data_IF_737938887765
#
_entry.id   IF_737938887765
#
_cell.length_a   1.000
_cell.length_b   1.000
_cell.length_c   1.000
_cell.angle_alpha   90.00
_cell.angle_beta   90.00
_cell.angle_gamma   90.00
#
_symmetry.space_group_name_H-M   'P 1'
#
loop_
_entity.id
_entity.type
_entity.pdbx_description
1 polymer ?
#
# COMPACT_ATOMS: atom_id res chain seq x y z
N UNK A 1 -52.76 48.91 -10.51
CA UNK A 1 -52.08 48.96 -9.41
C UNK A 1 -50.30 48.17 -9.87
N UNK A 2 -49.67 50.22 -10.28
CA UNK A 2 -48.28 49.80 -10.39
C UNK A 2 -47.38 51.13 -9.76
N UNK A 3 -45.74 50.02 -9.71
CA UNK A 3 -45.12 51.11 -9.44
C UNK A 3 -43.89 50.47 -8.13
N UNK A 4 -42.91 50.98 -8.05
CA UNK A 4 -41.37 49.74 -8.04
C UNK A 4 -40.34 50.62 -6.72
N UNK A 5 -39.51 49.81 -6.26
CA UNK A 5 -38.39 50.26 -5.91
C UNK A 5 -37.33 48.77 -6.24
N UNK A 6 -36.26 48.92 -6.77
CA UNK A 6 -34.97 50.50 -7.10
C UNK A 6 -34.14 50.40 -6.14
N UNK A 7 -32.97 50.60 -6.77
CA UNK A 7 -31.89 50.75 -6.26
C UNK A 7 -30.94 49.37 -4.84
N UNK A 8 -30.20 48.74 -5.02
CA UNK A 8 -28.84 48.66 -5.67
C UNK A 8 -27.71 49.16 -4.64
N UNK A 9 -27.01 48.02 -4.32
CA UNK A 9 -25.72 48.24 -3.86
C UNK A 9 -25.06 47.11 -4.15
N UNK A 10 -24.66 46.66 -4.96
CA UNK A 10 -22.93 46.68 -5.46
C UNK A 10 -22.06 47.25 -4.18
N UNK A 11 -20.61 46.26 -3.99
CA UNK A 11 -19.69 46.38 -3.62
C UNK A 11 -19.26 46.46 -2.18
N UNK A 12 -18.54 45.03 -1.58
CA UNK A 12 -17.11 45.19 -1.28
C UNK A 12 -16.51 44.25 -0.91
N UNK A 13 -16.09 43.37 -1.81
CA UNK A 13 -14.60 42.32 -1.65
C UNK A 13 -13.40 42.95 0.02
N UNK A 14 -13.54 42.79 1.01
CA UNK A 14 -12.34 42.49 1.64
C UNK A 14 -12.08 41.10 2.56
N UNK A 15 -11.47 40.42 1.70
CA UNK A 15 -10.32 39.34 1.84
C UNK A 15 -9.22 39.47 2.94
N UNK A 16 -9.48 38.87 4.09
CA UNK A 16 -7.98 39.27 5.20
C UNK A 16 -7.21 37.60 5.04
N UNK A 17 -6.49 37.85 4.28
CA UNK A 17 -5.25 36.57 3.80
C UNK A 17 -4.41 37.28 5.35
N UNK A 18 -3.87 35.80 6.38
CA UNK A 18 -2.67 35.57 7.18
C UNK A 18 -1.67 36.16 6.03
N UNK A 19 -0.19 36.87 6.26
CA UNK A 19 0.74 37.02 5.73
C UNK A 19 1.67 36.04 6.55
N UNK A 20 1.54 35.08 5.08
CA UNK A 20 3.01 33.81 6.08
C UNK A 20 4.03 34.36 4.92
N UNK A 21 4.93 34.35 6.10
CA UNK A 21 6.42 34.69 6.11
C UNK A 21 7.43 33.66 4.88
N UNK A 22 7.83 34.02 3.88
CA UNK A 22 8.62 33.07 3.05
C UNK A 22 9.93 32.77 3.86
N UNK A 23 9.84 31.52 4.42
CA UNK A 23 11.33 30.44 4.34
C UNK A 23 12.07 30.62 3.39
N UNK A 24 13.43 31.39 3.06
CA UNK A 24 14.23 30.78 2.09
C UNK A 24 14.50 29.29 1.73
N UNK A 25 14.91 29.08 0.77
CA UNK A 25 15.26 27.50 0.09
C UNK A 25 16.22 27.22 1.04
N UNK A 26 15.94 26.62 1.34
CA UNK A 26 16.79 25.51 2.48
C UNK A 26 18.16 24.79 1.19
N UNK A 27 19.30 25.25 1.19
CA UNK A 27 20.44 24.66 0.24
C UNK A 27 21.00 23.18 0.11
N UNK A 28 20.56 22.29 -1.23
CA UNK A 28 20.10 21.28 -0.79
C UNK A 28 21.84 20.61 -0.84
N UNK A 29 22.07 19.59 -0.23
CA UNK A 29 23.60 18.76 0.42
C UNK A 29 24.30 18.65 -1.14
N UNK A 30 25.51 18.96 -1.00
CA UNK A 30 26.38 18.72 -2.39
C UNK A 30 26.84 17.10 -1.53
N UNK A 31 27.12 16.23 -2.36
CA UNK A 31 27.89 15.01 -2.73
C UNK A 31 28.66 15.44 -2.92
N UNK A 32 29.83 14.97 -1.84
CA UNK A 32 31.52 14.55 -2.08
C UNK A 32 31.49 13.62 -3.41
N UNK A 33 32.59 13.92 -4.00
CA UNK A 33 32.62 12.86 -5.26
C UNK A 33 33.63 11.77 -5.01
N UNK A 34 33.60 10.65 -5.77
CA UNK A 34 34.40 9.56 -5.62
C UNK A 34 35.67 9.47 -5.55
N UNK A 35 35.97 9.06 -4.75
CA UNK A 35 37.48 8.72 -4.64
C UNK A 35 38.06 7.39 -5.14
N UNK A 36 38.66 7.05 -6.30
CA UNK A 36 39.75 6.03 -7.18
C UNK A 36 40.25 5.84 -6.04
N UNK A 37 39.98 4.38 -5.77
CA UNK A 37 41.57 3.61 -4.77
C UNK A 37 42.02 2.67 -6.01
N UNK A 38 43.27 3.10 -5.98
CA UNK A 38 44.37 1.86 -6.76
C UNK A 38 43.89 0.26 -6.14
N UNK A 39 43.79 -0.56 -7.59
CA UNK A 39 43.97 -1.82 -7.12
C UNK A 39 45.38 -2.71 -6.95
N UNK A 40 45.20 -2.87 -5.43
CA UNK A 40 46.48 -3.42 -4.74
C UNK A 40 46.38 -5.45 -4.68
N UNK A 41 46.97 -5.60 -5.70
CA UNK A 41 47.61 -7.18 -5.70
C UNK A 41 48.09 -7.60 -4.56
N UNK A 42 46.69 -8.53 -3.80
CA UNK A 42 46.86 -9.36 -3.00
C UNK A 42 47.32 -10.93 -2.80
N UNK A 43 48.40 -11.55 -2.31
CA UNK A 43 48.70 -12.81 -2.55
C UNK A 43 47.69 -13.86 -2.25
N UNK A 44 46.88 -15.13 -3.13
CA UNK A 44 46.36 -16.36 -2.96
C UNK A 44 46.11 -16.91 -1.14
N UNK A 45 45.49 -16.84 -0.61
CA UNK A 45 45.67 -17.73 0.27
C UNK A 45 45.55 -18.97 0.74
N UNK A 46 46.18 -19.58 1.42
CA UNK A 46 45.85 -20.89 1.63
C UNK A 46 44.71 -21.99 1.89
N UNK A 47 44.79 -23.21 1.25
CA UNK A 47 43.45 -23.76 1.47
C UNK A 47 42.95 -24.04 2.48
N UNK A 48 42.01 -24.03 2.98
CA UNK A 48 41.14 -24.54 4.53
C UNK A 48 41.63 -26.09 4.78
N UNK A 49 40.98 -26.05 5.47
CA UNK A 49 41.30 -27.61 6.34
C UNK A 49 39.61 -28.20 6.10
N UNK A 50 39.69 -29.44 5.92
CA UNK A 50 38.51 -30.04 6.03
C UNK A 50 37.35 -30.26 6.74
N UNK A 51 36.32 -29.53 6.71
CA UNK A 51 35.20 -29.29 7.85
C UNK A 51 34.35 -30.66 7.92
N UNK A 52 34.48 -31.44 9.02
CA UNK A 52 33.83 -32.63 8.65
C UNK A 52 32.23 -31.99 9.42
N UNK A 53 31.26 -31.94 8.61
CA UNK A 53 29.93 -31.39 8.38
C UNK A 53 29.07 -32.10 9.49
N UNK A 54 28.60 -32.42 10.89
CA UNK A 54 27.64 -32.96 11.55
C UNK A 54 26.65 -32.94 10.52
N UNK A 55 26.01 -33.58 10.16
CA UNK A 55 24.78 -33.79 9.72
C UNK A 55 23.32 -33.61 10.97
N UNK A 56 23.25 -32.44 10.61
CA UNK A 56 21.81 -32.00 11.67
C UNK A 56 20.53 -32.25 10.57
N UNK A 57 20.03 -33.47 12.00
CA UNK A 57 18.77 -33.94 11.46
C UNK A 57 17.76 -32.34 10.53
N UNK A 58 16.58 -32.77 9.93
CA UNK A 58 15.73 -32.31 9.08
C UNK A 58 15.24 -31.02 10.13
N UNK A 59 14.84 -30.26 10.30
CA UNK A 59 13.78 -29.65 11.29
C UNK A 59 12.45 -29.49 10.74
N UNK A 60 11.66 -30.47 11.12
CA UNK A 60 10.30 -30.97 10.73
C UNK A 60 9.52 -29.45 11.21
N UNK A 61 9.28 -28.47 10.07
CA UNK A 61 8.43 -27.54 10.17
C UNK A 61 7.47 -27.69 10.71
N UNK A 62 7.17 -27.63 12.38
CA UNK A 62 6.12 -27.51 12.83
C UNK A 62 4.62 -27.43 12.10
N UNK A 63 3.44 -27.67 12.51
CA UNK A 63 2.73 -27.31 12.00
C UNK A 63 1.86 -26.33 12.82
N UNK A 64 1.85 -25.08 11.65
CA UNK A 64 1.40 -23.51 12.14
C UNK A 64 0.07 -24.11 13.57
N UNK A 65 -0.46 -24.79 13.56
CA UNK A 65 -1.63 -25.46 14.30
C UNK A 65 -0.60 -25.77 15.85
N UNK A 66 0.54 -25.98 15.69
CA UNK A 66 1.07 -26.33 17.25
C UNK A 66 1.94 -25.23 17.54
N UNK A 67 1.94 -23.71 16.50
CA UNK A 67 3.00 -22.65 17.60
C UNK A 67 1.87 -22.32 18.80
N UNK A 68 2.65 -21.82 19.67
CA UNK A 68 2.18 -21.18 20.68
C UNK A 68 1.46 -20.20 20.76
N UNK A 69 1.78 -19.10 19.39
CA UNK A 69 1.24 -17.66 19.45
C UNK A 69 -0.77 -18.20 18.46
N UNK A 70 -0.57 -18.99 17.72
CA UNK A 70 -1.83 -19.67 17.06
C UNK A 70 -2.80 -20.43 18.00
N UNK A 71 -2.01 -21.15 19.34
CA UNK A 71 -2.60 -21.67 20.44
C UNK A 71 -3.69 -20.51 20.88
N UNK A 72 -2.82 -19.96 21.59
CA UNK A 72 -3.25 -18.21 22.11
C UNK A 72 -4.56 -18.35 21.20
N UNK A 73 -4.42 -17.67 20.13
CA UNK A 73 -4.89 -17.04 18.79
C UNK A 73 -6.42 -18.23 18.93
N UNK A 74 -6.23 -19.60 18.88
CA UNK A 74 -7.25 -20.23 18.53
C UNK A 74 -8.41 -20.07 20.24
N UNK A 75 -7.64 -20.09 21.27
CA UNK A 75 -8.51 -19.92 22.82
C UNK A 75 -9.03 -18.56 22.72
N UNK A 76 -8.41 -17.38 22.14
CA UNK A 76 -8.94 -16.17 22.26
C UNK A 76 -10.23 -15.90 21.07
N UNK A 77 -10.42 -16.55 19.62
CA UNK A 77 -11.48 -16.91 19.33
C UNK A 77 -12.77 -17.43 19.20
N UNK A 78 -12.34 -18.89 20.20
CA UNK A 78 -13.05 -19.88 20.85
C UNK A 78 -13.61 -19.17 22.39
N UNK A 79 -12.93 -18.18 23.14
CA UNK A 79 -13.69 -17.50 24.34
C UNK A 79 -14.25 -16.31 23.75
N UNK A 80 -13.95 -15.52 23.02
CA UNK A 80 -14.42 -13.95 22.71
C UNK A 80 -15.30 -14.14 21.90
N UNK A 81 -15.51 -15.25 20.86
CA UNK A 81 -16.07 -15.16 19.39
C UNK A 81 -16.93 -16.45 19.66
N UNK A 82 -16.73 -17.45 20.42
CA UNK A 82 -17.23 -18.43 19.94
C UNK A 82 -17.02 -20.15 19.21
N UNK A 83 -16.14 -19.68 18.60
CA UNK A 83 -15.71 -20.55 17.41
C UNK A 83 -14.98 -21.49 17.86
N UNK A 84 -15.38 -23.00 17.29
CA UNK A 84 -14.94 -24.19 18.16
C UNK A 84 -13.71 -24.59 17.53
N UNK A 85 -12.70 -24.45 18.74
CA UNK A 85 -11.67 -24.82 18.84
C UNK A 85 -11.00 -25.96 18.05
N UNK A 86 -11.49 -27.07 17.73
CA UNK A 86 -11.49 -28.12 16.89
C UNK A 86 -11.19 -27.53 15.71
N UNK A 87 -12.42 -26.72 15.46
CA UNK A 87 -12.26 -26.70 13.76
C UNK A 87 -11.15 -25.45 13.49
N UNK A 88 -10.71 -24.54 14.21
CA UNK A 88 -9.83 -23.77 13.95
C UNK A 88 -8.24 -24.50 13.74
N UNK A 89 -8.29 -25.61 14.84
CA UNK A 89 -7.21 -26.76 14.85
C UNK A 89 -6.68 -27.28 13.44
N UNK A 90 -8.12 -27.40 12.95
CA UNK A 90 -8.40 -28.25 11.72
C UNK A 90 -8.00 -27.59 10.05
N UNK A 91 -8.26 -26.04 10.62
CA UNK A 91 -7.90 -25.15 9.37
C UNK A 91 -6.82 -24.80 9.35
N UNK A 92 -6.08 -24.45 10.80
CA UNK A 92 -4.22 -24.37 10.91
C UNK A 92 -3.75 -25.20 10.49
N UNK A 93 -3.93 -26.09 10.90
CA UNK A 93 -3.41 -27.73 10.48
C UNK A 93 -2.97 -27.72 9.13
N UNK A 94 -3.74 -27.04 8.45
CA UNK A 94 -3.41 -27.55 6.69
C UNK A 94 -2.90 -26.11 6.48
N UNK A 95 -3.27 -24.71 7.23
CA UNK A 95 -2.42 -23.57 6.78
C UNK A 95 -0.88 -23.68 6.57
N UNK A 96 -0.60 -23.05 5.93
CA UNK A 96 0.94 -22.89 5.45
C UNK A 96 1.52 -21.51 5.82
N UNK A 97 3.08 -21.73 5.75
CA UNK A 97 3.90 -20.20 5.86
C UNK A 97 4.45 -20.15 4.58
N UNK A 98 4.20 -18.43 4.24
CA UNK A 98 4.38 -18.19 2.29
C UNK A 98 5.78 -17.35 3.15
N UNK A 99 7.00 -18.13 2.53
CA UNK A 99 8.06 -17.16 2.81
C UNK A 99 7.87 -16.10 2.19
N UNK A 100 7.61 -15.88 0.62
CA UNK A 100 7.80 -14.62 0.47
C UNK A 100 6.78 -13.73 0.57
N UNK A 101 5.42 -14.18 0.93
CA UNK A 101 4.71 -12.98 1.48
C UNK A 101 5.53 -12.19 2.92
N UNK A 102 5.92 -12.64 3.58
CA UNK A 102 7.20 -12.51 4.83
C UNK A 102 7.94 -11.79 4.55
N UNK A 103 8.83 -12.08 3.21
CA UNK A 103 9.79 -11.67 2.67
C UNK A 103 9.75 -10.02 1.96
N UNK A 104 8.21 -10.01 1.59
CA UNK A 104 7.21 -8.73 0.80
C UNK A 104 7.32 -7.58 2.40
N UNK A 105 6.59 -8.08 2.94
CA UNK A 105 6.14 -7.62 4.45
C UNK A 105 7.24 -6.75 5.24
N UNK A 106 8.48 -7.41 4.83
CA UNK A 106 9.79 -7.03 6.19
C UNK A 106 10.90 -6.32 5.02
N UNK A 107 10.13 -6.29 3.70
CA UNK A 107 10.97 -5.12 3.09
C UNK A 107 11.01 -3.64 3.57
N UNK A 108 12.00 -2.63 3.41
CA UNK A 108 11.87 -1.33 3.64
C UNK A 108 10.78 -0.41 2.31
N UNK A 109 10.08 0.24 3.06
CA UNK A 109 9.61 1.11 2.25
C UNK A 109 10.57 1.59 1.25
N UNK A 110 10.05 1.71 0.01
CA UNK A 110 11.18 2.04 -1.12
C UNK A 110 9.67 3.29 -2.11
N UNK A 111 9.97 4.27 -2.37
CA UNK A 111 8.91 4.97 -2.76
C UNK A 111 9.24 5.26 -4.19
N UNK A 112 8.89 5.46 -5.21
CA UNK A 112 9.19 5.56 -6.54
C UNK A 112 8.51 7.46 -6.64
N UNK A 113 9.22 8.46 -7.08
CA UNK A 113 8.99 9.68 -7.56
C UNK A 113 7.24 10.12 -8.20
N UNK A 114 6.79 10.54 -7.77
CA UNK A 114 5.52 10.68 -8.20
C UNK A 114 5.02 11.09 -9.87
N UNK A 115 5.77 11.21 -10.53
CA UNK A 115 5.86 11.33 -11.89
C UNK A 115 5.60 9.71 -12.57
N UNK A 116 6.81 9.21 -12.25
CA UNK A 116 6.66 7.43 -12.64
C UNK A 116 5.99 6.53 -11.50
N UNK A 117 5.28 7.31 -10.54
CA UNK A 117 4.41 6.58 -9.77
C UNK A 117 2.52 6.93 -10.68
N UNK A 118 2.88 8.21 -10.99
CA UNK A 118 1.36 8.45 -11.98
C UNK A 118 1.34 7.60 -12.95
N UNK A 119 2.33 7.54 -13.82
CA UNK A 119 2.40 6.25 -14.77
C UNK A 119 1.77 4.98 -14.74
N UNK A 120 1.89 4.40 -13.77
CA UNK A 120 1.55 3.05 -13.21
C UNK A 120 -0.45 2.84 -13.50
N UNK A 121 -1.01 4.00 -12.95
CA UNK A 121 -2.14 3.82 -12.85
C UNK A 121 -2.72 4.89 -14.24
N UNK A 122 -2.13 6.10 -14.80
CA UNK A 122 -3.06 7.04 -15.72
C UNK A 122 -2.39 6.44 -16.81
N UNK A 123 -3.20 5.85 -17.29
CA UNK A 123 -2.43 5.33 -18.52
C UNK A 123 -3.61 5.04 -19.32
N UNK A 124 -3.77 4.54 -20.62
CA UNK A 124 -4.81 4.63 -21.96
C UNK A 124 -5.34 2.74 -21.58
N UNK A 125 -4.54 1.77 -21.23
CA UNK A 125 -5.87 0.57 -20.85
C UNK A 125 -6.11 0.93 -19.85
N UNK A 126 -6.01 1.34 -18.40
CA UNK A 126 -6.63 1.81 -17.31
C UNK A 126 -7.85 2.79 -17.50
N UNK A 127 -7.44 3.93 -18.42
CA UNK A 127 -8.41 4.80 -18.79
C UNK A 127 -9.63 3.96 -19.52
N UNK A 128 -9.26 3.32 -20.50
CA UNK A 128 -10.40 2.59 -21.50
C UNK A 128 -11.22 1.40 -20.55
N UNK A 129 -10.62 1.18 -19.44
CA UNK A 129 -10.88 -0.24 -18.25
C UNK A 129 -11.99 0.39 -18.06
N UNK A 130 -12.01 1.56 -17.70
CA UNK A 130 -12.91 2.92 -16.14
C UNK A 130 -13.54 3.08 -17.41
N UNK A 131 -13.75 3.67 -18.31
CA UNK A 131 -14.92 4.11 -18.95
C UNK A 131 -15.81 2.73 -19.58
N UNK A 132 -15.06 1.55 -19.70
CA UNK A 132 -16.28 0.14 -19.80
C UNK A 132 -16.76 -0.11 -18.54
N UNK A 133 -16.10 -0.56 -17.28
CA UNK A 133 -16.34 -0.27 -15.97
C UNK A 133 -17.64 0.62 -15.55
N UNK A 134 -17.20 1.82 -16.00
CA UNK A 134 -18.78 2.85 -15.47
C UNK A 134 -19.14 2.44 -16.07
N UNK A 135 -19.38 2.75 -17.98
CA UNK A 135 -20.77 2.27 -18.22
C UNK A 135 -21.34 1.10 -18.14
N UNK A 136 -21.14 0.03 -17.82
CA UNK A 136 -21.37 -1.38 -17.37
C UNK A 136 -22.27 -1.46 -16.33
N UNK A 137 -21.33 0.12 -15.05
CA UNK A 137 -22.24 -0.41 -13.72
C UNK A 137 -22.82 1.03 -13.29
N UNK A 138 -23.06 1.97 -14.31
CA UNK A 138 -23.79 3.60 -14.35
C UNK A 138 -25.22 3.63 -13.24
N UNK A 139 -25.73 2.36 -13.56
CA UNK A 139 -27.63 2.26 -12.24
C UNK A 139 -26.67 2.62 -11.11
N UNK A 140 -25.94 1.74 -10.58
CA UNK A 140 -25.04 1.70 -9.33
C UNK A 140 -24.43 2.53 -8.98
N UNK A 141 -23.70 3.04 -9.79
CA UNK A 141 -22.69 4.20 -9.16
C UNK A 141 -23.52 5.15 -9.20
N UNK A 142 -24.58 6.04 -10.06
CA UNK A 142 -25.38 6.30 -9.55
C UNK A 142 -26.62 6.14 -8.39
N UNK A 143 -26.81 5.07 -8.32
CA UNK A 143 -27.26 4.50 -6.86
C UNK A 143 -26.26 5.03 -5.75
N UNK A 144 -25.33 4.50 -5.78
CA UNK A 144 -24.18 5.02 -4.95
C UNK A 144 -23.85 6.43 -4.37
N UNK A 145 -24.07 7.17 -5.36
CA UNK A 145 -23.72 8.16 -5.42
C UNK A 145 -24.65 8.92 -4.49
N UNK A 146 -26.36 8.65 -4.93
CA UNK A 146 -27.89 8.94 -4.12
C UNK A 146 -27.38 8.54 -2.60
N UNK A 147 -26.82 7.59 -2.40
CA UNK A 147 -27.41 7.18 -1.16
C UNK A 147 -26.30 7.24 -0.24
N UNK A 148 -24.93 7.75 -0.78
CA UNK A 148 -24.05 7.87 -0.02
C UNK A 148 -22.50 9.29 0.00
N UNK A 149 -22.98 9.92 -0.97
CA UNK A 149 -22.72 11.38 -1.81
C UNK A 149 -21.33 10.95 -2.50
N UNK A 150 -20.85 10.12 -2.44
CA UNK A 150 -19.63 9.54 -3.23
C UNK A 150 -19.71 9.90 -4.73
N UNK A 151 -18.88 10.50 -5.54
CA UNK A 151 -19.03 10.72 -7.09
C UNK A 151 -18.30 9.61 -7.28
N UNK A 152 -19.03 9.35 -8.59
CA UNK A 152 -19.20 7.72 -9.22
C UNK A 152 -17.24 7.57 -9.44
N UNK A 153 -16.78 8.77 -10.27
CA UNK A 153 -15.40 8.57 -10.89
C UNK A 153 -14.68 8.35 -9.78
N UNK A 154 -14.65 8.92 -8.20
CA UNK A 154 -14.10 8.28 -7.40
C UNK A 154 -13.83 6.71 -7.13
N UNK A 155 -14.91 6.21 -6.92
CA UNK A 155 -15.41 4.70 -6.94
C UNK A 155 -15.29 3.94 -8.24
N UNK A 156 -15.01 4.23 -9.02
CA UNK A 156 -14.28 4.07 -10.51
C UNK A 156 -12.63 3.94 -10.37
N UNK A 157 -12.27 5.21 -9.89
CA UNK A 157 -10.39 5.61 -9.50
C UNK A 157 -10.67 3.97 -8.39
N UNK A 158 -10.88 3.91 -7.66
CA UNK A 158 -10.41 3.00 -6.68
C UNK A 158 -10.29 1.82 -6.82
N UNK A 159 -11.41 1.08 -7.82
CA UNK A 159 -11.67 -0.12 -8.25
C UNK A 159 -10.65 -0.19 -9.20
N UNK A 160 -10.66 0.85 -9.97
CA UNK A 160 -9.50 0.65 -11.17
C UNK A 160 -8.28 0.72 -10.26
N UNK A 161 -7.62 1.04 -9.34
CA UNK A 161 -6.37 1.78 -8.47
C UNK A 161 -6.07 0.05 -7.96
N UNK A 162 -6.77 -0.39 -7.21
CA UNK A 162 -6.41 -1.88 -6.69
C UNK A 162 -6.68 -3.28 -7.10
N UNK A 163 -7.34 -3.49 -8.20
CA UNK A 163 -8.08 -4.82 -8.74
C UNK A 163 -7.94 -4.29 -10.16
N UNK A 164 -7.84 -3.18 -11.17
CA UNK A 164 -7.89 -3.12 -12.53
C UNK A 164 -9.39 -3.36 -12.69
N UNK A 165 -10.24 -3.07 -12.08
CA UNK A 165 -11.90 -3.55 -12.37
C UNK A 165 -11.81 -4.68 -12.45
N UNK A 166 -10.95 -5.70 -11.84
CA UNK A 166 -11.24 -7.44 -11.78
C UNK A 166 -10.62 -7.90 -12.48
N UNK A 167 -9.72 -7.43 -13.28
CA UNK A 167 -8.67 -7.91 -14.36
C UNK A 167 -7.56 -8.97 -13.76
#
# INVERSE_FOLDING_TARGET
MKSPYLLGVVLLLTACAPTAAVRSPAQAPQTPASATMPEQMLPSPPSPPEIVVARSAPAVSQSLAQRADVQAFIREMATKHGFNPNRLQAIFSRARTQPSIIRVMSRPAEAKPWYAYRDIFINDRRIRGGVKFWRAHAATLAQAERVYGVPPEIVVAIIGVETQYGG
#
